data_IF_520276867014
#
_entry.id   IF_520276867014
#
_cell.length_a   1.000
_cell.length_b   1.000
_cell.length_c   1.000
_cell.angle_alpha   90.00
_cell.angle_beta   90.00
_cell.angle_gamma   90.00
#
_symmetry.space_group_name_H-M   'P 1'
#
loop_
_entity.id
_entity.type
_entity.pdbx_description
1 polymer ?
#
# COMPACT_ATOMS: atom_id res chain seq x y z
N UNK A 1 15.35 24.95 -8.99
CA UNK A 1 14.55 25.41 -7.82
C UNK A 1 13.19 23.65 -8.05
N UNK A 2 13.05 23.12 -6.59
CA UNK A 2 11.92 21.95 -6.88
C UNK A 2 10.88 22.82 -6.51
N UNK A 3 10.10 23.00 -7.43
CA UNK A 3 8.19 22.90 -7.44
C UNK A 3 7.36 21.98 -7.58
N UNK A 4 6.95 21.43 -6.62
CA UNK A 4 5.93 20.73 -7.22
C UNK A 4 4.55 21.40 -7.42
N UNK A 5 3.98 20.39 -8.17
CA UNK A 5 2.40 20.55 -8.57
C UNK A 5 1.82 19.69 -8.44
N UNK A 6 0.48 20.00 -7.71
CA UNK A 6 -0.33 18.29 -8.06
C UNK A 6 -1.17 18.58 -9.25
N UNK A 7 -1.20 17.43 -9.82
CA UNK A 7 -2.27 16.83 -11.32
C UNK A 7 -3.02 16.50 -10.75
N UNK A 8 -4.22 16.67 -11.71
CA UNK A 8 -5.24 15.59 -11.53
C UNK A 8 -5.16 13.77 -11.88
N UNK A 9 -3.77 13.77 -12.54
CA UNK A 9 -3.55 12.39 -13.21
C UNK A 9 -2.61 11.62 -12.41
N UNK A 10 -1.96 12.73 -12.03
CA UNK A 10 -0.37 12.25 -11.25
C UNK A 10 -0.67 12.91 -9.51
N UNK A 11 -1.12 12.00 -8.41
CA UNK A 11 -1.28 12.35 -7.39
C UNK A 11 0.15 13.69 -6.87
N UNK A 12 1.23 12.78 -7.18
CA UNK A 12 2.65 13.75 -6.89
C UNK A 12 3.60 13.70 -8.37
N UNK A 13 3.62 14.91 -8.74
CA UNK A 13 4.08 15.73 -10.03
C UNK A 13 5.51 16.70 -9.32
N UNK A 14 6.60 16.39 -9.28
CA UNK A 14 7.74 17.36 -8.79
C UNK A 14 8.50 17.54 -10.17
N UNK A 15 8.70 18.95 -10.47
CA UNK A 15 9.46 19.53 -11.26
C UNK A 15 10.26 20.33 -11.10
N UNK A 16 11.81 20.00 -11.45
CA UNK A 16 13.30 20.41 -11.33
C UNK A 16 13.58 21.58 -11.56
N UNK A 17 14.11 22.28 -12.05
CA UNK A 17 14.56 23.93 -12.91
C UNK A 17 15.39 24.84 -12.67
N UNK A 18 15.98 25.78 -13.12
CA UNK A 18 16.69 26.73 -12.78
C UNK A 18 15.81 28.32 -12.72
N UNK A 19 16.10 29.21 -11.87
CA UNK A 19 14.85 30.08 -11.48
C UNK A 19 15.51 30.94 -13.36
N UNK A 20 13.74 30.86 -13.68
CA UNK A 20 13.98 31.69 -14.82
C UNK A 20 14.13 30.74 -16.23
N UNK A 21 15.00 29.54 -16.38
CA UNK A 21 14.30 28.71 -17.13
C UNK A 21 13.27 28.41 -17.20
N UNK A 22 12.82 28.26 -18.92
CA UNK A 22 11.29 27.60 -19.47
C UNK A 22 11.13 26.21 -19.31
N UNK A 23 12.25 25.51 -19.15
CA UNK A 23 12.23 24.23 -19.12
C UNK A 23 12.58 23.31 -17.98
N UNK A 24 11.23 22.90 -17.15
CA UNK A 24 11.80 21.87 -16.07
C UNK A 24 11.69 20.48 -16.35
N UNK A 25 12.57 20.10 -15.43
CA UNK A 25 12.58 18.17 -15.80
C UNK A 25 11.97 17.50 -14.60
N UNK A 26 10.92 16.59 -15.03
CA UNK A 26 10.11 16.19 -13.84
C UNK A 26 11.06 14.99 -12.92
N UNK A 27 10.92 14.89 -11.90
CA UNK A 27 11.86 14.84 -10.97
C UNK A 27 10.99 13.41 -9.90
N UNK A 28 11.39 12.31 -9.83
CA UNK A 28 10.67 11.10 -8.65
C UNK A 28 11.45 10.81 -7.49
N UNK A 29 11.40 11.85 -6.27
CA UNK A 29 11.36 11.53 -5.04
C UNK A 29 11.07 9.84 -4.14
N UNK A 30 11.88 8.98 -4.13
CA UNK A 30 11.67 7.95 -3.71
C UNK A 30 12.28 7.65 -2.35
N UNK A 31 11.18 7.31 -1.49
CA UNK A 31 11.29 7.33 -0.18
C UNK A 31 13.04 6.15 -0.19
N UNK A 32 13.49 6.50 0.76
CA UNK A 32 15.04 5.93 0.94
C UNK A 32 16.28 5.55 -0.29
N UNK A 33 15.98 6.65 -1.22
CA UNK A 33 16.73 6.49 -2.36
C UNK A 33 16.96 7.62 -2.38
N UNK A 34 18.40 7.89 -3.13
CA UNK A 34 19.35 9.13 -3.18
C UNK A 34 19.30 9.22 -4.51
N UNK A 35 19.13 10.99 -4.91
CA UNK A 35 18.08 11.44 -6.25
C UNK A 35 20.05 12.27 -6.47
N UNK A 36 19.62 12.22 -7.84
CA UNK A 36 21.18 13.02 -8.81
C UNK A 36 20.53 13.89 -9.76
N UNK A 37 20.53 14.95 -9.61
CA UNK A 37 20.14 16.24 -10.47
C UNK A 37 20.89 16.52 -11.32
N UNK A 38 20.86 16.09 -12.52
CA UNK A 38 21.66 16.80 -13.24
C UNK A 38 21.37 18.46 -13.86
N UNK A 39 22.11 19.25 -13.76
CA UNK A 39 21.43 20.66 -14.18
C UNK A 39 22.60 21.67 -15.32
N UNK A 40 21.94 21.23 -16.42
CA UNK A 40 23.19 21.81 -17.69
C UNK A 40 23.84 22.80 -17.28
N UNK A 41 25.25 22.88 -17.54
CA UNK A 41 25.84 24.14 -17.38
C UNK A 41 26.77 24.44 -15.79
N UNK A 42 26.28 23.45 -14.92
CA UNK A 42 26.24 23.02 -13.15
C UNK A 42 26.58 21.79 -13.28
N UNK A 43 27.75 21.23 -12.22
CA UNK A 43 27.95 20.30 -11.75
C UNK A 43 26.81 19.28 -10.87
N UNK A 44 27.35 18.17 -10.98
CA UNK A 44 25.79 16.86 -10.75
C UNK A 44 25.27 17.23 -9.12
N UNK A 45 24.09 17.78 -9.07
CA UNK A 45 23.49 17.38 -7.39
C UNK A 45 23.19 16.90 -6.61
N UNK A 46 24.26 15.86 -5.94
CA UNK A 46 23.57 14.48 -5.24
C UNK A 46 22.98 14.82 -4.13
N UNK A 47 21.44 14.18 -3.57
CA UNK A 47 20.99 14.30 -2.20
C UNK A 47 21.19 13.12 -1.81
N UNK A 48 21.46 12.72 -0.99
CA UNK A 48 21.53 11.71 -0.05
C UNK A 48 19.82 11.08 0.37
N UNK A 49 19.55 9.80 0.76
CA UNK A 49 18.68 9.45 0.79
C UNK A 49 17.75 9.83 1.68
N UNK A 50 18.42 10.36 2.85
CA UNK A 50 18.16 10.95 3.91
C UNK A 50 16.76 12.38 3.48
N UNK A 51 18.25 13.12 2.97
CA UNK A 51 17.88 14.34 2.15
C UNK A 51 16.08 13.88 1.34
N UNK A 52 16.37 13.11 0.93
CA UNK A 52 15.35 13.08 -0.41
C UNK A 52 14.02 12.55 0.27
N UNK A 53 13.90 11.64 1.59
CA UNK A 53 12.79 11.44 2.43
C UNK A 53 12.13 12.77 3.17
N UNK A 54 13.13 13.43 3.60
CA UNK A 54 12.70 14.36 4.32
C UNK A 54 12.24 15.42 3.16
N UNK A 55 12.79 16.31 2.16
CA UNK A 55 12.04 16.80 1.25
C UNK A 55 10.73 16.27 0.85
N UNK A 56 10.49 15.09 0.19
CA UNK A 56 9.72 14.43 -0.05
C UNK A 56 8.32 14.39 1.04
N UNK A 57 9.17 14.13 2.23
CA UNK A 57 7.89 14.50 3.65
C UNK A 57 7.45 16.08 3.70
N UNK A 58 8.17 16.94 3.20
CA UNK A 58 7.83 18.27 3.83
C UNK A 58 7.03 18.78 2.47
N UNK A 59 7.24 17.66 1.12
CA UNK A 59 6.44 18.41 -0.18
C UNK A 59 5.05 17.60 0.37
N UNK A 60 5.18 16.47 0.58
CA UNK A 60 3.45 15.76 0.69
C UNK A 60 2.52 16.41 2.46
N UNK A 61 3.27 17.22 3.42
CA UNK A 61 2.71 17.59 4.09
C UNK A 61 2.31 19.18 3.62
N UNK A 62 1.80 19.38 2.49
CA UNK A 62 1.32 20.41 2.36
C UNK A 62 0.53 20.19 0.87
N UNK A 63 0.26 19.20 0.75
CA UNK A 63 -0.98 18.81 -0.23
C UNK A 63 -1.85 17.64 0.79
N UNK A 64 -3.03 17.75 0.22
CA UNK A 64 -4.44 17.04 0.58
C UNK A 64 -4.05 15.51 0.27
N UNK A 65 -4.78 14.91 1.22
CA UNK A 65 -4.67 13.04 1.15
C UNK A 65 -5.13 12.44 -0.25
N UNK A 66 -4.66 11.69 -0.94
CA UNK A 66 -5.04 11.26 -2.24
C UNK A 66 -6.37 10.74 -1.94
N UNK A 67 -7.57 10.54 -3.24
CA UNK A 67 -8.61 9.95 -3.16
C UNK A 67 -9.60 11.00 -2.89
N UNK A 68 -10.66 10.60 -3.06
CA UNK A 68 -12.14 11.35 -2.64
C UNK A 68 -12.74 10.48 -1.06
N UNK A 69 -13.08 10.97 0.18
CA UNK A 69 -13.98 10.95 1.28
C UNK A 69 -14.96 10.36 0.84
N UNK A 70 -16.04 10.86 0.42
CA UNK A 70 -17.46 10.08 0.08
C UNK A 70 -17.10 8.42 -0.64
N UNK A 71 -16.72 8.31 -1.47
CA UNK A 71 -16.73 7.28 -2.05
C UNK A 71 -16.24 6.02 -0.90
N UNK A 72 -15.00 6.44 -0.40
CA UNK A 72 -14.50 5.58 0.13
C UNK A 72 -14.71 5.12 1.33
N UNK A 73 -15.56 5.73 2.03
CA UNK A 73 -16.52 5.86 3.35
C UNK A 73 -17.81 5.11 2.59
N UNK A 74 -18.50 5.46 1.82
CA UNK A 74 -19.43 4.41 1.57
C UNK A 74 -19.24 3.15 0.92
N UNK A 75 -17.75 2.55 0.77
CA UNK A 75 -17.68 1.29 0.51
C UNK A 75 -17.42 0.34 1.46
N UNK A 76 -16.82 1.12 2.63
CA UNK A 76 -16.82 0.90 4.38
C UNK A 76 -18.05 0.60 4.88
N UNK A 77 -19.06 1.46 4.29
CA UNK A 77 -20.22 1.45 5.92
C UNK A 77 -20.74 0.21 5.31
N UNK A 78 -20.57 -0.51 4.48
CA UNK A 78 -20.92 -2.15 4.16
C UNK A 78 -20.29 -2.99 5.38
N UNK A 79 -19.27 -2.80 5.25
CA UNK A 79 -18.12 -3.36 6.52
C UNK A 79 -18.05 -2.99 7.66
N UNK A 80 -18.41 -1.95 8.45
CA UNK A 80 -18.26 -1.28 9.42
C UNK A 80 -19.51 -2.33 10.39
N UNK A 81 -19.15 -1.85 12.01
CA UNK A 81 -19.98 -2.88 12.87
C UNK A 81 -21.38 -1.68 12.95
N UNK A 82 -22.42 -2.70 13.03
CA UNK A 82 -23.91 -1.87 13.37
C UNK A 82 -24.09 -0.93 14.13
N UNK A 83 -23.32 -0.34 15.29
CA UNK A 83 -23.06 0.19 15.97
C UNK A 83 -22.46 1.72 15.50
N UNK A 84 -21.57 1.63 14.44
CA UNK A 84 -20.77 2.12 13.68
C UNK A 84 -21.78 2.92 12.64
N UNK A 85 -22.77 2.04 12.03
CA UNK A 85 -23.36 2.08 10.46
C UNK A 85 -24.53 2.98 11.45
N UNK A 86 -25.18 2.54 12.72
CA UNK A 86 -26.03 3.62 13.01
C UNK A 86 -26.17 4.85 13.36
N UNK A 87 -25.14 5.41 13.14
CA UNK A 87 -24.26 6.73 13.52
C UNK A 87 -24.48 7.56 11.84
N UNK A 88 -24.54 6.92 10.63
CA UNK A 88 -24.02 7.38 9.52
C UNK A 88 -25.17 7.59 8.74
N UNK A 89 -25.63 9.28 8.99
CA UNK A 89 -26.76 9.73 8.28
C UNK A 89 -26.18 10.15 7.52
N UNK A 90 -26.83 10.65 5.82
CA UNK A 90 -26.48 11.32 4.77
C UNK A 90 -25.64 12.41 4.80
N UNK A 91 -25.47 13.47 5.88
CA UNK A 91 -25.03 14.79 6.75
C UNK A 91 -23.75 13.69 7.18
N UNK A 92 -24.02 13.60 7.94
CA UNK A 92 -22.54 12.61 8.47
C UNK A 92 -21.28 12.03 7.98
N UNK A 93 -22.13 11.51 6.46
CA UNK A 93 -21.16 10.54 5.55
C UNK A 93 -20.64 11.69 4.90
N UNK A 94 -21.19 13.27 4.73
CA UNK A 94 -20.19 14.17 4.51
C UNK A 94 -18.87 14.29 4.99
N UNK A 95 -19.01 14.76 6.37
CA UNK A 95 -18.48 15.11 7.41
C UNK A 95 -17.18 14.16 7.49
N UNK A 96 -15.97 14.96 6.81
CA UNK A 96 -14.83 13.71 6.74
C UNK A 96 -14.26 13.78 8.30
N UNK A 97 -14.57 15.08 9.08
CA UNK A 97 -13.82 14.97 10.35
C UNK A 97 -14.20 14.22 11.32
N UNK A 98 -15.42 14.27 11.47
CA UNK A 98 -16.22 13.25 12.34
C UNK A 98 -16.43 11.94 11.87
N UNK A 99 -16.03 11.37 10.61
CA UNK A 99 -15.87 10.16 10.33
C UNK A 99 -14.38 9.69 10.56
N UNK A 100 -13.90 10.54 10.67
CA UNK A 100 -11.83 10.30 11.03
C UNK A 100 -12.11 9.96 12.83
N UNK A 101 -12.96 10.80 13.40
CA UNK A 101 -12.69 10.41 14.77
C UNK A 101 -13.60 9.58 15.28
N UNK A 102 -14.57 9.31 14.27
CA UNK A 102 -15.62 8.19 14.98
C UNK A 102 -14.30 6.52 14.66
N UNK A 103 -13.82 6.34 13.76
CA UNK A 103 -12.70 4.89 13.01
C UNK A 103 -11.95 5.45 13.80
N UNK A 104 -11.15 6.44 14.34
CA UNK A 104 -9.72 6.11 15.55
C UNK A 104 -9.79 5.62 16.45
N UNK A 105 -11.13 4.96 17.57
CA UNK A 105 -10.71 3.60 18.20
C UNK A 105 -10.25 2.02 17.21
N UNK A 106 -11.28 2.14 16.03
CA UNK A 106 -10.76 0.81 15.14
C UNK A 106 -9.70 1.16 13.88
N UNK A 107 -8.46 0.35 14.29
CA UNK A 107 -7.64 0.54 13.15
C UNK A 107 -7.06 -0.04 12.10
N UNK A 108 -8.17 -1.26 12.01
CA UNK A 108 -8.44 -1.72 11.28
C UNK A 108 -9.64 -0.93 10.10
N UNK A 109 -10.16 -0.72 10.72
CA UNK A 109 -11.45 0.65 9.94
C UNK A 109 -10.70 1.30 9.00
N UNK A 110 -9.67 2.41 10.13
CA UNK A 110 -9.09 3.03 9.77
C UNK A 110 -7.51 2.87 8.54
N UNK A 111 -7.37 1.94 8.95
CA UNK A 111 -6.45 1.41 8.04
C UNK A 111 -6.97 1.00 6.57
N UNK A 112 -8.10 0.34 6.68
CA UNK A 112 -9.23 0.26 5.19
C UNK A 112 -9.25 1.33 4.79
N UNK A 113 -10.09 2.69 5.52
CA UNK A 113 -10.20 3.64 4.86
C UNK A 113 -9.32 4.21 3.98
N UNK A 114 -8.09 4.72 4.59
CA UNK A 114 -6.97 5.34 3.61
C UNK A 114 -6.27 4.37 2.42
N UNK A 115 -6.38 2.85 3.08
CA UNK A 115 -6.15 1.77 2.08
C UNK A 115 -7.41 1.82 0.57
N UNK A 116 -8.45 2.17 0.79
CA UNK A 116 -9.48 2.23 0.17
C UNK A 116 -9.52 3.62 -0.61
N UNK A 117 -9.07 5.23 0.30
CA UNK A 117 -8.85 6.21 -0.76
C UNK A 117 -7.63 6.03 -1.89
N UNK A 118 -6.73 5.86 -1.18
CA UNK A 118 -5.28 5.63 -2.04
C UNK A 118 -5.73 4.82 -3.07
N UNK A 119 -6.69 3.73 -3.23
CA UNK A 119 -6.43 3.02 -4.17
C UNK A 119 -7.78 3.33 -5.33
N UNK A 120 -8.58 3.81 -4.66
CA UNK A 120 -9.40 4.73 -6.20
C UNK A 120 -8.77 5.91 -6.50
N UNK A 121 -8.10 6.37 -5.45
CA UNK A 121 -6.65 7.98 -6.89
C UNK A 121 -6.56 7.08 -7.83
N UNK A 122 -5.83 5.61 -7.25
CA UNK A 122 -5.00 4.95 -8.66
C UNK A 122 -5.91 4.37 -9.32
N UNK A 123 -7.24 4.47 -9.23
CA UNK A 123 -8.02 3.56 -10.05
C UNK A 123 -8.02 1.84 -10.00
N UNK A 124 -7.25 1.49 -8.63
CA UNK A 124 -7.39 0.21 -8.24
C UNK A 124 -8.07 -0.73 -7.68
N UNK A 125 -9.47 -0.87 -8.40
CA UNK A 125 -10.63 -1.76 -8.04
C UNK A 125 -10.28 -2.96 -7.44
N UNK A 126 -8.59 -3.88 -7.92
CA UNK A 126 -8.42 -5.10 -7.60
C UNK A 126 -7.85 -4.71 -6.26
N UNK A 127 -6.82 -3.70 -5.60
CA UNK A 127 -7.21 -3.32 -4.53
C UNK A 127 -7.83 -3.17 -3.75
N UNK A 128 -8.73 -2.86 -4.02
CA UNK A 128 -10.06 -2.10 -3.48
C UNK A 128 -10.81 -3.12 -2.73
N UNK A 129 -11.10 -3.95 -3.59
CA UNK A 129 -11.41 -5.89 -3.25
C UNK A 129 -10.65 -6.55 -2.46
N UNK A 130 -9.16 -6.53 -2.57
CA UNK A 130 -8.30 -7.13 -1.54
C UNK A 130 -8.36 -6.51 -0.52
N UNK A 131 -8.91 -5.38 -0.11
CA UNK A 131 -8.73 -4.44 1.21
C UNK A 131 -10.06 -5.12 1.90
N UNK A 132 -11.13 -4.57 0.93
CA UNK A 132 -12.45 -5.15 1.50
C UNK A 132 -12.85 -6.59 2.02
N UNK A 133 -12.49 -7.79 1.03
CA UNK A 133 -11.48 -9.37 1.73
C UNK A 133 -11.02 -9.34 3.52
N UNK A 134 -9.72 -8.80 3.06
CA UNK A 134 -9.33 -8.39 4.52
C UNK A 134 -10.10 -7.82 5.47
N UNK A 135 -11.22 -6.73 5.74
CA UNK A 135 -11.79 -6.27 6.58
C UNK A 135 -12.80 -7.09 6.46
N UNK A 136 -13.49 -7.66 5.65
CA UNK A 136 -14.45 -8.38 6.15
C UNK A 136 -14.28 -9.97 6.89
N UNK A 137 -13.36 -10.38 6.28
CA UNK A 137 -12.71 -11.76 6.67
C UNK A 137 -11.48 -12.21 7.67
N UNK A 138 -10.95 -11.47 8.06
CA UNK A 138 -9.26 -11.28 8.81
C UNK A 138 -9.63 -10.25 9.16
N UNK A 139 -10.23 -9.12 9.28
CA UNK A 139 -10.17 -7.65 10.24
C UNK A 139 -9.70 -7.93 11.67
N UNK A 140 -9.57 -8.74 12.04
CA UNK A 140 -8.97 -9.24 13.61
C UNK A 140 -8.00 -9.96 13.98
N UNK A 141 -7.45 -10.55 12.63
CA UNK A 141 -6.66 -11.89 12.52
C UNK A 141 -5.27 -11.07 12.80
N UNK A 142 -4.90 -9.89 11.83
CA UNK A 142 -3.47 -9.05 11.67
C UNK A 142 -3.29 -8.09 13.31
N UNK A 143 -3.54 -7.65 14.12
CA UNK A 143 -3.88 -7.08 15.01
C UNK A 143 -2.34 -7.23 15.77
N UNK A 144 -1.89 -8.50 15.69
CA UNK A 144 -0.31 -8.57 16.66
C UNK A 144 0.57 -8.06 15.44
N UNK A 145 1.19 -7.11 15.93
CA UNK A 145 2.48 -6.69 14.83
C UNK A 145 3.68 -7.14 15.13
N UNK A 146 4.07 -8.52 15.66
CA UNK A 146 5.23 -9.51 15.84
C UNK A 146 4.90 -10.03 15.01
N UNK A 147 3.52 -10.83 14.30
CA UNK A 147 3.08 -11.59 13.16
C UNK A 147 2.85 -11.21 12.05
N UNK A 148 3.26 -10.56 11.26
CA UNK A 148 2.80 -9.94 10.49
C UNK A 148 3.39 -10.98 8.57
N UNK A 149 2.36 -10.72 7.81
CA UNK A 149 2.61 -11.19 6.65
C UNK A 149 3.72 -10.98 5.78
N UNK A 150 4.52 -11.48 4.77
CA UNK A 150 5.32 -11.08 3.77
C UNK A 150 4.82 -11.51 2.59
N UNK A 151 5.67 -10.49 1.72
CA UNK A 151 4.76 -10.89 -0.12
C UNK A 151 5.91 -10.25 -0.56
N UNK A 152 6.64 -11.20 -1.36
CA UNK A 152 7.38 -10.55 -2.73
C UNK A 152 6.75 -11.07 -4.29
N UNK A 153 7.15 -10.47 -5.15
CA UNK A 153 7.05 -10.14 -6.49
C UNK A 153 7.66 -10.89 -7.37
N UNK A 154 7.52 -11.93 -8.57
CA UNK A 154 8.62 -11.96 -9.37
C UNK A 154 7.94 -12.11 -10.57
N UNK A 155 8.38 -11.37 -11.73
CA UNK A 155 7.49 -11.84 -12.99
C UNK A 155 8.33 -13.02 -13.86
N UNK A 156 9.38 -13.48 -13.13
CA UNK A 156 10.22 -14.69 -13.82
C UNK A 156 10.16 -15.60 -12.63
N UNK A 157 10.39 -17.05 -12.61
CA UNK A 157 9.99 -18.03 -12.01
C UNK A 157 10.04 -18.36 -10.83
N UNK A 158 11.15 -17.21 -10.33
CA UNK A 158 11.75 -16.84 -8.83
C UNK A 158 12.08 -15.25 -8.89
N UNK A 159 11.78 -15.55 -7.25
CA UNK A 159 12.44 -14.11 -6.86
C UNK A 159 13.47 -13.34 -7.13
N UNK A 160 13.75 -12.14 -6.86
CA UNK A 160 15.27 -11.44 -6.98
C UNK A 160 15.94 -11.77 -6.01
N UNK A 161 17.75 -12.00 -6.10
CA UNK A 161 18.09 -12.32 -5.55
C UNK A 161 17.95 -11.57 -3.94
N UNK A 162 17.93 -10.30 -3.45
CA UNK A 162 17.58 -9.86 -2.47
C UNK A 162 16.33 -10.64 -1.83
N UNK A 163 15.58 -10.67 -2.52
CA UNK A 163 14.28 -11.47 -1.49
C UNK A 163 14.29 -13.02 -1.41
N UNK A 164 15.14 -13.53 -2.51
CA UNK A 164 15.76 -15.07 -1.91
C UNK A 164 16.38 -15.42 -1.03
N UNK A 165 17.27 -14.25 -0.59
CA UNK A 165 17.89 -14.58 0.91
C UNK A 165 16.88 -14.29 1.88
N UNK A 166 16.14 -13.11 1.85
CA UNK A 166 15.17 -13.18 2.70
C UNK A 166 14.14 -14.13 2.97
N UNK A 167 14.04 -14.93 2.05
CA UNK A 167 13.23 -16.05 2.00
C UNK A 167 13.70 -17.63 2.54
N UNK A 168 15.17 -17.77 2.15
CA UNK A 168 16.14 -18.30 3.16
C UNK A 168 16.26 -18.14 4.52
N UNK A 169 16.08 -17.30 5.00
CA UNK A 169 16.38 -16.97 6.58
C UNK A 169 14.53 -17.62 7.13
N UNK A 170 13.74 -17.96 6.48
CA UNK A 170 12.52 -18.28 6.56
C UNK A 170 12.36 -19.40 6.49
N UNK A 171 13.60 -20.52 6.22
CA UNK A 171 14.08 -21.57 5.73
C UNK A 171 13.17 -22.30 4.57
N UNK A 172 13.08 -21.54 3.71
CA UNK A 172 12.82 -22.03 1.87
C UNK A 172 13.89 -22.13 1.28
N UNK A 173 14.36 -23.30 0.91
CA UNK A 173 15.55 -23.02 -0.10
C UNK A 173 15.31 -22.73 -1.70
N UNK A 174 16.53 -22.53 -2.30
CA UNK A 174 16.16 -22.58 -3.94
C UNK A 174 15.43 -23.48 -4.31
N UNK A 175 15.34 -25.11 -3.84
CA UNK A 175 15.29 -26.24 -4.16
C UNK A 175 14.07 -25.91 -3.81
N UNK A 176 13.31 -25.95 -2.86
CA UNK A 176 12.06 -25.35 -2.57
C UNK A 176 10.93 -24.80 -3.33
N UNK A 177 11.67 -23.59 -3.73
CA UNK A 177 11.06 -22.82 -4.35
C UNK A 177 10.59 -23.39 -5.79
N UNK A 178 12.05 -23.63 -6.81
CA UNK A 178 11.82 -24.28 -8.17
C UNK A 178 11.15 -25.49 -7.73
N UNK A 179 11.05 -26.56 -7.08
CA UNK A 179 9.49 -27.33 -6.42
C UNK A 179 8.32 -26.34 -6.29
N UNK A 180 8.08 -25.35 -5.77
CA UNK A 180 7.01 -25.08 -6.11
C UNK A 180 6.59 -24.82 -7.39
N UNK A 181 7.37 -23.85 -8.20
CA UNK A 181 6.89 -23.50 -9.65
C UNK A 181 7.06 -24.70 -10.24
N UNK A 182 7.22 -25.71 -10.46
CA UNK A 182 7.24 -27.30 -11.29
C UNK A 182 6.12 -27.46 -11.25
N UNK A 183 5.03 -27.02 -10.14
CA UNK A 183 3.80 -27.56 -10.02
C UNK A 183 2.83 -27.05 -10.89
N UNK A 184 2.08 -27.69 -11.85
CA UNK A 184 1.02 -27.47 -12.39
C UNK A 184 -0.47 -26.85 -11.86
N UNK A 185 -0.84 -27.27 -10.21
CA UNK A 185 -2.12 -26.35 -9.55
C UNK A 185 -1.23 -24.84 -9.32
N UNK A 186 -2.19 -24.05 -9.10
CA UNK A 186 -1.68 -22.82 -8.02
C UNK A 186 -3.33 -22.47 -7.57
N UNK A 187 -3.42 -22.02 -6.50
CA UNK A 187 -2.35 -21.44 -5.30
C UNK A 187 -1.28 -23.26 -5.24
N UNK A 188 -0.12 -22.61 -4.63
CA UNK A 188 1.08 -23.86 -3.78
C UNK A 188 1.25 -23.84 -2.71
N UNK A 189 1.20 -24.43 -1.70
CA UNK A 189 1.62 -24.37 -0.54
C UNK A 189 2.64 -25.01 -0.18
N UNK A 190 3.53 -24.76 0.50
CA UNK A 190 4.89 -25.28 1.22
C UNK A 190 4.80 -24.71 3.10
N UNK A 191 4.87 -25.78 3.56
CA UNK A 191 5.34 -25.71 5.03
C UNK A 191 6.59 -25.70 5.39
N UNK A 192 7.21 -24.87 6.39
CA UNK A 192 8.40 -24.99 7.08
C UNK A 192 7.82 -24.70 8.30
N UNK A 193 9.27 -24.99 9.29
CA UNK A 193 9.14 -24.89 10.98
C UNK A 193 8.73 -23.36 11.55
N UNK A 194 8.63 -22.44 10.56
CA UNK A 194 8.73 -20.85 10.86
C UNK A 194 7.27 -20.29 10.55
N UNK A 195 7.04 -20.91 9.14
CA UNK A 195 5.28 -20.57 8.48
C UNK A 195 5.11 -21.36 7.34
N UNK A 196 4.10 -20.60 7.12
CA UNK A 196 3.94 -21.34 5.01
C UNK A 196 4.32 -20.40 3.91
N UNK A 197 5.11 -20.43 3.28
CA UNK A 197 4.76 -20.51 1.52
C UNK A 197 3.92 -20.64 0.73
N UNK A 198 3.29 -19.47 0.22
CA UNK A 198 2.19 -19.99 -0.45
C UNK A 198 3.19 -18.83 -1.96
N UNK A 199 2.94 -19.47 -3.02
CA UNK A 199 3.46 -19.38 -4.18
C UNK A 199 1.62 -19.41 -5.05
N UNK A 200 1.39 -17.66 -5.77
CA UNK A 200 0.08 -17.77 -6.62
C UNK A 200 0.94 -17.06 -7.63
N UNK A 201 -0.39 -17.37 -8.95
CA UNK A 201 -0.56 -16.45 -9.85
C UNK A 201 -1.82 -15.28 -10.32
N UNK A 202 -1.01 -14.42 -10.85
CA UNK A 202 -1.52 -13.05 -11.05
C UNK A 202 -1.61 -12.79 -12.53
N UNK A 203 -2.46 -12.97 -12.91
CA UNK A 203 -2.84 -11.81 -14.29
C UNK A 203 -2.77 -10.39 -14.02
N UNK A 204 -1.68 -9.57 -15.16
CA UNK A 204 -1.92 -8.13 -14.64
C UNK A 204 -3.59 -8.14 -16.10
N UNK A 205 -4.63 -7.55 -15.53
CA UNK A 205 -5.92 -6.90 -16.29
C UNK A 205 -5.48 -6.52 -17.62
N UNK A 206 -6.25 -7.12 -18.97
CA UNK A 206 -5.76 -6.50 -19.98
C UNK A 206 -4.13 -7.37 -20.91
N UNK A 207 -3.64 -8.03 -20.03
CA UNK A 207 -2.09 -8.36 -20.80
C UNK A 207 -2.24 -10.10 -20.57
N UNK A 208 -1.45 -10.84 -21.32
CA UNK A 208 -1.23 -12.28 -21.33
C UNK A 208 0.09 -12.09 -20.31
N UNK A 209 0.28 -10.87 -19.51
CA UNK A 209 1.38 -11.19 -18.70
C UNK A 209 1.08 -11.64 -17.25
N UNK A 210 1.73 -12.88 -16.99
CA UNK A 210 1.23 -13.24 -15.08
C UNK A 210 2.44 -12.92 -14.44
N UNK A 211 2.78 -12.50 -13.29
CA UNK A 211 3.37 -12.21 -12.43
C UNK A 211 3.31 -13.29 -11.02
N UNK A 212 4.23 -13.80 -10.23
CA UNK A 212 4.40 -14.31 -9.44
C UNK A 212 3.71 -13.68 -8.11
N UNK A 213 3.38 -14.05 -6.90
CA UNK A 213 3.05 -13.40 -5.87
C UNK A 213 3.68 -14.51 -4.84
N UNK A 214 4.32 -14.62 -4.25
CA UNK A 214 4.90 -15.26 -2.91
C UNK A 214 4.70 -14.52 -1.59
N UNK A 215 3.54 -15.43 -1.08
CA UNK A 215 3.18 -14.73 0.16
C UNK A 215 3.71 -15.95 1.45
N UNK A 216 4.57 -15.21 2.45
CA UNK A 216 5.15 -15.90 3.73
C UNK A 216 4.19 -15.65 4.81
N UNK A 217 3.42 -16.61 5.43
CA UNK A 217 2.40 -16.48 6.59
C UNK A 217 3.17 -17.02 8.22
N UNK A 218 3.42 -16.62 8.86
CA UNK A 218 3.88 -17.21 10.47
C UNK A 218 2.99 -17.90 10.59
N UNK A 219 2.96 -19.03 11.58
CA UNK A 219 2.45 -19.95 11.90
C UNK A 219 0.97 -19.26 12.66
N UNK A 220 0.93 -18.08 13.52
CA UNK A 220 0.26 -18.34 14.21
C UNK A 220 -0.58 -17.41 13.62
N UNK A 221 -0.95 -16.50 12.38
CA UNK A 221 -1.43 -15.94 11.28
C UNK A 221 -2.36 -16.87 10.62
N UNK A 222 -1.58 -18.01 10.46
CA UNK A 222 -2.22 -19.03 9.42
C UNK A 222 -2.67 -19.67 10.39
N UNK A 223 -2.55 -20.12 11.43
CA UNK A 223 -3.97 -20.45 12.35
C UNK A 223 -4.65 -20.08 12.42
N UNK A 224 -4.94 -18.65 12.62
CA UNK A 224 -5.97 -17.74 12.51
C UNK A 224 -7.04 -17.43 11.53
N UNK A 225 -6.25 -17.22 10.42
CA UNK A 225 -6.56 -17.53 8.62
C UNK A 225 -7.66 -18.80 8.07
N UNK A 226 -6.65 -20.22 8.32
CA UNK A 226 -6.96 -21.14 7.64
C UNK A 226 -7.54 -22.07 8.63
N UNK A 227 -7.09 -22.21 9.69
CA UNK A 227 -7.42 -22.94 10.86
C UNK A 227 -8.92 -22.46 11.71
N UNK A 228 -8.75 -21.84 11.78
CA UNK A 228 -9.97 -20.82 12.90
C UNK A 228 -10.92 -20.42 11.85
N UNK A 229 -10.19 -19.35 10.92
CA UNK A 229 -11.30 -18.41 9.73
C UNK A 229 -11.73 -19.42 8.89
N UNK A 230 -11.11 -20.74 8.16
CA UNK A 230 -11.95 -21.61 7.46
C UNK A 230 -11.31 -20.80 5.86
N UNK A 231 -10.60 -19.85 5.89
CA UNK A 231 -9.97 -18.95 4.59
C UNK A 231 -9.81 -19.89 3.79
N UNK A 232 -9.91 -19.85 2.01
CA UNK A 232 -9.77 -20.45 0.80
C UNK A 232 -8.03 -19.55 0.93
N UNK A 233 -7.43 -20.68 0.41
CA UNK A 233 -6.16 -20.20 -0.25
C UNK A 233 -6.12 -18.50 -0.36
N UNK A 234 -7.25 -18.29 -1.78
CA UNK A 234 -7.20 -17.66 -2.71
C UNK A 234 -7.77 -16.01 -1.64
N UNK A 235 -8.76 -15.89 -0.32
CA UNK A 235 -9.25 -15.33 0.32
C UNK A 235 -8.00 -14.54 1.33
N UNK A 236 -6.88 -15.40 1.63
CA UNK A 236 -5.54 -15.72 2.41
C UNK A 236 -4.92 -14.60 1.47
N UNK A 237 -4.47 -14.99 0.40
CA UNK A 237 -3.72 -14.33 -0.11
C UNK A 237 -4.25 -12.43 -0.74
N UNK A 238 -5.81 -12.86 -0.86
CA UNK A 238 -6.49 -11.66 -1.00
C UNK A 238 -6.38 -10.62 0.32
N UNK A 239 -6.41 -11.56 1.26
CA UNK A 239 -6.72 -10.48 2.59
C UNK A 239 -5.70 -9.90 3.18
N UNK A 240 -4.16 -10.92 2.97
CA UNK A 240 -2.76 -10.82 3.42
C UNK A 240 -2.43 -9.28 2.27
N UNK A 241 -2.82 -9.50 1.19
CA UNK A 241 -2.37 -8.64 0.29
C UNK A 241 -3.00 -7.34 0.83
N UNK A 242 -4.37 -7.29 1.03
CA UNK A 242 -5.21 -6.43 1.31
C UNK A 242 -4.84 -5.22 2.67
N UNK A 243 -4.19 -5.70 3.87
CA UNK A 243 -3.43 -6.17 4.92
C UNK A 243 -2.52 -4.93 4.64
N UNK A 244 -1.41 -5.51 3.91
CA UNK A 244 -0.04 -4.68 3.17
C UNK A 244 -0.65 -3.88 2.60
N UNK A 245 -1.49 -3.22 1.68
CA UNK A 245 -1.78 -2.05 1.05
C UNK A 245 -2.19 -1.04 1.82
N UNK A 246 -3.67 -1.72 2.74
CA UNK A 246 -3.82 -0.48 3.50
C UNK A 246 -3.43 0.01 4.39
N UNK A 247 -2.36 -1.14 4.94
CA UNK A 247 -1.38 -0.37 6.37
C UNK A 247 -0.35 0.46 5.49
N UNK A 248 0.24 0.36 4.22
CA UNK A 248 0.88 0.92 4.16
C UNK A 248 0.41 2.70 3.06
N UNK A 249 -0.63 2.65 2.85
CA UNK A 249 -1.38 3.67 2.59
C UNK A 249 -1.64 4.80 3.73
N UNK A 250 -1.87 3.80 5.40
CA UNK A 250 -2.11 4.59 6.49
C UNK A 250 -0.40 5.16 7.04
N UNK A 251 0.51 4.08 6.99
CA UNK A 251 1.94 5.02 6.86
C UNK A 251 1.96 6.12 5.72
N UNK A 252 1.36 6.48 4.34
CA UNK A 252 1.95 6.78 3.38
C UNK A 252 1.16 8.14 4.21
N UNK A 253 -0.39 8.00 4.57
CA UNK A 253 -1.11 9.27 4.98
C UNK A 253 -0.23 10.12 5.82
N UNK A 254 0.60 9.46 6.67
CA UNK A 254 1.42 10.61 7.63
C UNK A 254 1.71 11.22 7.52
N UNK A 255 2.47 11.65 6.03
CA UNK A 255 3.33 12.62 5.82
C UNK A 255 2.21 13.66 4.75
N UNK A 256 1.27 13.65 4.56
CA UNK A 256 0.05 14.31 3.96
C UNK A 256 -0.20 15.68 5.35
N UNK A 257 -0.64 17.10 4.72
CA UNK A 257 -1.17 17.94 5.49
C UNK A 257 -2.40 17.58 6.00
N UNK A 258 -2.63 17.79 7.09
CA UNK A 258 -3.75 17.92 7.33
C UNK A 258 -4.56 19.54 7.07
N UNK A 259 -5.84 19.54 6.26
CA UNK A 259 -5.86 21.06 5.82
C UNK A 259 -5.06 22.41 6.99
N UNK A 260 -4.35 22.97 5.85
CA UNK A 260 -4.08 24.40 6.69
C UNK A 260 -5.20 25.21 6.23
N UNK A 261 -5.51 25.62 6.92
CA UNK A 261 -6.82 26.64 6.76
C UNK A 261 -5.99 27.93 5.92
N UNK A 262 -6.78 27.96 4.83
CA UNK A 262 -6.33 28.75 3.97
C UNK A 262 -5.72 30.10 4.47
N UNK A 263 -4.10 30.49 4.77
CA UNK A 263 -4.47 32.04 5.09
C UNK A 263 -4.61 32.52 3.68
N UNK A 264 -5.57 33.49 3.85
CA UNK A 264 -6.23 34.72 3.36
C UNK A 264 -5.42 35.45 3.42
N UNK A 265 -4.72 35.48 2.31
CA UNK A 265 -3.54 36.75 2.10
C UNK A 265 -4.42 37.59 2.17
N UNK A 266 -4.66 39.22 3.18
CA UNK A 266 -4.87 40.42 2.51
C UNK A 266 -4.22 41.24 1.37
N UNK A 267 -5.54 41.53 0.61
CA UNK A 267 -5.29 42.34 -0.39
C UNK A 267 -3.99 43.46 -0.07
#
# INVERSE_FOLDING_TARGET
ILIGSSSILNDEKWVWGKLGDVEMTEVFLYQNKPLSLAVESLHTIFLSAEIVSELRRSLLGQMEPPGEHVPAILILKGLLRNDMVDLLTEETLQDEHFILELIERDQSVKQAYWGVRFALARNDYSSVARIKTWLKSAGGAFSDQSHQPQIWFSLTDLPGGKDMAELETLSFTLDDLQRMTSQRSRPVVLFSRTGYLILSEQSLDKTETIFRVWLYLPLPLWNELREKGKLSIREIISASWGYLEAREAMREMEYYGRKRQATTYPN
#
